data_IF_382204737669
#
_entry.id   IF_382204737669
#
_cell.length_a   1.000
_cell.length_b   1.000
_cell.length_c   1.000
_cell.angle_alpha   90.00
_cell.angle_beta   90.00
_cell.angle_gamma   90.00
#
_symmetry.space_group_name_H-M   'P 1'
#
loop_
_entity.id
_entity.type
_entity.pdbx_description
1 polymer ?
#
# COMPACT_ATOMS: atom_id res chain seq x y z
N UNK A 1 -74.68 2.47 34.04
CA UNK A 1 -76.09 2.56 32.87
C UNK A 1 -75.28 2.69 31.25
N UNK A 2 -75.87 1.79 30.14
CA UNK A 2 -77.18 0.73 30.59
C UNK A 2 -76.82 0.68 29.07
N UNK A 3 -77.11 -0.22 28.49
CA UNK A 3 -76.86 -1.45 27.26
C UNK A 3 -77.55 -0.84 25.53
N UNK A 4 -76.77 -1.42 24.92
CA UNK A 4 -77.63 -2.21 23.59
C UNK A 4 -76.60 -2.04 22.75
N UNK A 5 -76.49 -3.86 22.28
CA UNK A 5 -76.74 -4.40 21.25
C UNK A 5 -77.43 -4.88 20.05
N UNK A 6 -76.27 -5.38 18.86
CA UNK A 6 -76.50 -5.67 17.69
C UNK A 6 -76.88 -5.31 17.09
N UNK A 7 -76.31 -5.23 15.44
CA UNK A 7 -76.58 -6.43 14.35
C UNK A 7 -75.41 -6.96 13.30
N UNK A 8 -75.37 -7.83 12.67
CA UNK A 8 -74.66 -8.51 12.11
C UNK A 8 -75.14 -8.07 10.71
N UNK A 9 -74.02 -7.96 9.63
CA UNK A 9 -74.64 -7.88 8.31
C UNK A 9 -73.84 -8.48 7.61
N UNK A 10 -73.70 -9.81 7.14
CA UNK A 10 -72.25 -10.82 6.04
C UNK A 10 -72.89 -10.01 4.90
N UNK A 11 -71.71 -9.77 4.32
CA UNK A 11 -71.47 -9.36 2.88
C UNK A 11 -70.81 -10.59 2.25
N UNK A 12 -71.90 -11.28 1.39
CA UNK A 12 -70.82 -12.32 0.47
C UNK A 12 -70.01 -11.63 -0.45
N UNK A 13 -68.91 -12.07 0.19
CA UNK A 13 -67.36 -11.81 -0.74
C UNK A 13 -67.37 -13.03 -1.88
N UNK A 14 -67.42 -12.87 -3.07
CA UNK A 14 -67.25 -13.88 -4.12
C UNK A 14 -65.72 -14.21 -4.30
N UNK A 15 -66.01 -15.55 -3.96
CA UNK A 15 -64.13 -15.99 -4.02
C UNK A 15 -64.02 -15.86 -5.19
N UNK A 16 -62.54 -15.71 -5.79
CA UNK A 16 -61.47 -16.13 -6.75
C UNK A 16 -60.18 -16.24 -6.05
N UNK A 17 -60.06 -17.80 -6.67
CA UNK A 17 -58.84 -18.07 -6.27
C UNK A 17 -58.41 -18.32 -7.38
N UNK A 18 -57.17 -16.65 -6.99
CA UNK A 18 -56.08 -16.94 -8.11
C UNK A 18 -54.99 -17.32 -7.78
N UNK A 19 -54.98 -18.67 -8.71
CA UNK A 19 -53.57 -19.33 -8.79
C UNK A 19 -52.30 -18.25 -9.10
N UNK A 20 -51.32 -18.48 -8.18
CA UNK A 20 -49.64 -17.89 -8.42
C UNK A 20 -49.26 -18.53 -9.91
N UNK A 21 -49.44 -17.96 -10.82
CA UNK A 21 -48.24 -18.02 -12.46
C UNK A 21 -47.26 -17.88 -11.29
N UNK A 22 -46.85 -19.05 -11.46
CA UNK A 22 -45.29 -19.02 -11.29
C UNK A 22 -44.28 -18.81 -12.38
N UNK A 23 -44.07 -17.40 -12.70
CA UNK A 23 -43.56 -16.45 -14.10
C UNK A 23 -42.29 -17.11 -13.69
N UNK A 24 -41.42 -17.91 -14.15
CA UNK A 24 -40.18 -18.28 -14.50
C UNK A 24 -39.13 -17.36 -14.89
N UNK A 25 -39.24 -16.51 -13.94
CA UNK A 25 -38.10 -15.11 -14.65
C UNK A 25 -36.43 -15.49 -14.87
N UNK A 26 -35.76 -15.78 -15.85
CA UNK A 26 -35.05 -15.80 -16.40
C UNK A 26 -34.19 -15.38 -15.10
N UNK A 27 -33.44 -15.79 -14.99
CA UNK A 27 -31.78 -15.44 -14.35
C UNK A 27 -30.77 -14.43 -14.49
N UNK A 28 -30.64 -13.36 -14.08
CA UNK A 28 -29.45 -12.36 -14.63
C UNK A 28 -28.38 -13.22 -15.17
N UNK A 29 -27.82 -12.32 -16.23
CA UNK A 29 -26.62 -12.72 -16.64
C UNK A 29 -25.68 -13.05 -15.61
N UNK A 30 -24.85 -13.43 -15.27
CA UNK A 30 -23.42 -14.25 -14.34
C UNK A 30 -23.04 -13.06 -14.71
N UNK A 31 -22.29 -11.52 -13.71
CA UNK A 31 -21.13 -11.17 -13.78
C UNK A 31 -20.05 -11.18 -14.46
N UNK A 32 -19.77 -10.49 -15.95
CA UNK A 32 -18.33 -10.95 -16.51
C UNK A 32 -17.35 -11.30 -15.82
N UNK A 33 -16.65 -12.00 -15.79
CA UNK A 33 -15.01 -12.29 -15.19
C UNK A 33 -14.25 -11.13 -15.25
N UNK A 34 -14.09 -10.35 -13.76
CA UNK A 34 -13.27 -9.48 -13.63
C UNK A 34 -11.99 -9.17 -14.54
N UNK A 35 -11.50 -8.61 -15.25
CA UNK A 35 -9.96 -8.38 -15.72
C UNK A 35 -9.00 -9.38 -14.61
N UNK A 36 -7.83 -9.69 -15.80
CA UNK A 36 -7.06 -10.57 -14.69
C UNK A 36 -6.08 -9.73 -14.76
N UNK A 37 -5.73 -9.45 -12.99
CA UNK A 37 -5.28 -8.74 -12.53
C UNK A 37 -3.37 -8.99 -13.03
N UNK A 38 -3.00 -7.70 -13.60
CA UNK A 38 -1.34 -7.71 -14.29
C UNK A 38 -0.43 -8.30 -12.97
N UNK A 39 0.50 -9.05 -12.91
CA UNK A 39 1.29 -9.73 -12.08
C UNK A 39 2.54 -8.72 -11.22
N UNK A 40 2.51 -9.16 -10.08
CA UNK A 40 3.43 -8.14 -9.18
C UNK A 40 4.43 -7.46 -10.41
N UNK A 41 4.71 -6.11 -9.79
CA UNK A 41 5.50 -4.88 -10.80
C UNK A 41 6.78 -4.89 -10.63
N UNK A 42 7.44 -4.54 -11.06
CA UNK A 42 9.11 -4.22 -11.26
C UNK A 42 9.07 -2.60 -10.52
N UNK A 43 8.46 -1.54 -10.73
CA UNK A 43 8.45 -0.22 -10.76
C UNK A 43 7.17 0.24 -9.69
N UNK A 44 7.88 1.13 -8.96
CA UNK A 44 6.53 1.93 -7.72
C UNK A 44 6.81 3.08 -8.38
N UNK A 45 5.55 3.60 -9.34
CA UNK A 45 5.98 5.24 -9.57
C UNK A 45 4.56 6.22 -8.74
N UNK A 46 4.91 5.79 -7.63
CA UNK A 46 4.29 7.15 -6.64
C UNK A 46 4.08 6.76 -5.24
N UNK A 47 3.27 7.39 -4.60
CA UNK A 47 2.73 7.53 -3.16
C UNK A 47 1.93 6.06 -2.90
N UNK A 48 1.88 5.26 -1.76
CA UNK A 48 1.04 4.47 -1.73
C UNK A 48 2.19 2.86 -0.26
N UNK A 49 0.87 2.41 0.11
CA UNK A 49 1.46 1.13 0.56
C UNK A 49 1.43 -0.23 -0.79
N UNK A 50 2.28 -1.00 -1.13
CA UNK A 50 2.50 -1.90 -1.86
C UNK A 50 3.12 -3.45 -1.28
N UNK A 51 1.43 -4.37 -1.39
CA UNK A 51 1.86 -5.66 -1.30
C UNK A 51 3.08 -6.37 -1.55
N UNK A 52 4.05 -7.06 -1.13
CA UNK A 52 4.90 -7.67 -1.51
C UNK A 52 4.74 -8.75 -1.77
N UNK A 53 4.99 -9.52 -2.93
CA UNK A 53 4.27 -10.39 -3.96
C UNK A 53 3.45 -10.57 -4.56
N UNK A 54 2.10 -9.14 -4.61
CA UNK A 54 1.44 -9.17 -5.04
C UNK A 54 1.19 -8.08 -6.06
N UNK A 55 1.79 -6.85 -5.43
CA UNK A 55 1.50 -5.60 -6.03
C UNK A 55 3.40 -5.42 -6.87
N UNK A 56 4.12 -6.02 -5.91
CA UNK A 56 5.45 -5.61 -6.52
C UNK A 56 6.45 -6.77 -6.61
N UNK A 57 7.33 -6.96 -6.85
CA UNK A 57 8.48 -8.22 -6.50
C UNK A 57 8.80 -7.98 -5.67
N UNK A 58 9.78 -8.92 -4.59
CA UNK A 58 10.95 -8.76 -4.31
C UNK A 58 12.11 -8.38 -4.79
N UNK A 59 13.16 -7.72 -4.20
CA UNK A 59 14.14 -7.20 -4.72
C UNK A 59 15.06 -6.08 -4.28
N UNK A 60 15.75 -5.97 -4.87
CA UNK A 60 16.62 -4.58 -4.59
C UNK A 60 16.21 -3.58 -5.80
N UNK A 61 15.75 -2.79 -4.68
CA UNK A 61 14.84 -1.04 -5.19
C UNK A 61 16.20 0.00 -5.42
N UNK A 62 16.14 1.01 -6.57
CA UNK A 62 16.45 2.37 -6.38
C UNK A 62 15.46 3.14 -6.46
N UNK A 63 15.86 4.29 -5.73
CA UNK A 63 15.22 5.80 -5.84
C UNK A 63 16.06 6.70 -6.60
N UNK A 64 15.78 7.88 -6.92
CA UNK A 64 16.58 9.02 -7.14
C UNK A 64 16.20 9.89 -5.92
N UNK A 65 15.62 9.61 -5.02
CA UNK A 65 15.34 10.42 -3.65
C UNK A 65 14.53 10.80 -3.48
N UNK A 66 13.88 11.99 -3.03
CA UNK A 66 13.10 12.97 -2.48
C UNK A 66 12.04 13.50 -4.11
N UNK A 67 11.05 13.90 -4.17
CA UNK A 67 10.48 14.46 -5.23
C UNK A 67 11.05 16.00 -4.72
N UNK A 68 10.76 17.46 -5.82
CA UNK A 68 11.45 18.21 -5.46
C UNK A 68 12.58 18.70 -4.24
N UNK A 69 12.29 19.25 -3.91
CA UNK A 69 13.08 19.85 -2.47
C UNK A 69 12.40 19.03 -1.16
N UNK A 70 11.82 18.40 -1.00
CA UNK A 70 11.22 17.48 -0.34
C UNK A 70 12.21 16.14 0.27
N UNK A 71 11.25 15.56 0.89
CA UNK A 71 12.21 13.88 2.01
C UNK A 71 11.76 13.06 1.33
N UNK A 72 12.09 12.06 1.26
CA UNK A 72 11.47 10.57 0.21
C UNK A 72 11.17 9.97 2.02
N UNK A 73 10.52 9.57 2.06
CA UNK A 73 9.94 8.05 3.69
C UNK A 73 9.91 7.16 2.74
N UNK A 74 10.60 5.75 3.04
CA UNK A 74 9.98 4.64 3.09
C UNK A 74 10.14 4.03 4.48
N UNK A 75 9.24 2.14 4.34
CA UNK A 75 9.49 1.74 5.38
C UNK A 75 8.86 0.12 4.77
N UNK A 76 9.36 -0.48 5.00
CA UNK A 76 9.13 -2.29 4.97
C UNK A 76 8.52 -2.65 6.51
N UNK A 77 7.37 -3.58 6.05
CA UNK A 77 6.68 -4.39 7.14
C UNK A 77 6.47 -5.87 6.76
N UNK A 78 6.86 -6.64 7.98
CA UNK A 78 6.74 -7.98 7.79
C UNK A 78 5.40 -8.21 8.74
N UNK A 79 4.03 -8.25 8.48
CA UNK A 79 2.86 -8.66 9.35
C UNK A 79 2.93 -7.13 10.56
N UNK A 80 2.51 -7.38 11.63
CA UNK A 80 2.84 -6.11 12.38
C UNK A 80 3.84 -5.35 12.72
N UNK A 81 5.20 -6.33 12.13
CA UNK A 81 6.78 -5.82 12.39
C UNK A 81 7.51 -4.75 11.43
N UNK A 82 7.68 -3.14 11.47
CA UNK A 82 8.58 -2.44 11.03
C UNK A 82 9.87 -3.74 10.45
N UNK A 83 10.27 -3.63 9.65
CA UNK A 83 11.36 -4.05 9.27
C UNK A 83 12.45 -3.26 9.16
N UNK A 84 12.57 -2.52 8.42
CA UNK A 84 13.34 -1.50 8.19
C UNK A 84 12.49 0.15 7.48
N UNK A 85 12.95 1.57 8.11
CA UNK A 85 12.80 2.69 7.52
C UNK A 85 13.73 3.67 7.16
N UNK A 86 13.51 4.43 6.50
CA UNK A 86 14.45 5.78 6.78
C UNK A 86 13.76 6.84 5.78
N UNK A 87 14.14 8.35 6.29
CA UNK A 87 13.76 9.87 5.32
C UNK A 87 14.97 10.13 5.29
N UNK A 88 14.72 10.40 3.97
CA UNK A 88 16.29 10.98 2.86
C UNK A 88 16.14 12.00 2.04
N UNK A 89 16.79 12.80 1.89
CA UNK A 89 17.21 13.63 1.11
C UNK A 89 17.86 13.36 -0.18
N UNK A 90 18.42 12.03 -0.30
CA UNK A 90 19.49 11.49 -1.46
C UNK A 90 18.61 10.56 -1.72
N UNK A 91 19.67 9.92 -3.01
CA UNK A 91 19.33 8.72 -3.49
C UNK A 91 18.99 7.64 -2.48
N UNK A 92 18.40 6.61 -2.79
CA UNK A 92 17.88 5.99 -1.93
C UNK A 92 17.67 4.25 -2.49
N UNK A 93 18.53 3.37 -1.40
CA UNK A 93 18.45 2.12 -2.34
C UNK A 93 17.93 1.10 -0.88
N UNK A 94 16.54 -0.16 -1.12
CA UNK A 94 16.02 -0.97 -0.47
C UNK A 94 16.10 -2.40 -1.04
N UNK A 95 16.75 -2.99 -0.13
CA UNK A 95 16.29 -4.35 -0.55
C UNK A 95 15.20 -4.60 0.28
N UNK A 96 13.72 -5.25 -0.45
CA UNK A 96 12.61 -5.53 -0.09
C UNK A 96 12.48 -7.32 -0.10
N UNK A 97 12.81 -8.31 0.69
CA UNK A 97 12.24 -9.25 0.96
C UNK A 97 10.99 -9.92 1.09
N UNK A 98 11.11 -11.13 0.47
CA UNK A 98 9.57 -11.79 0.07
C UNK A 98 9.12 -12.05 1.07
N UNK A 99 9.59 -12.09 2.20
CA UNK A 99 8.98 -12.19 3.36
C UNK A 99 8.44 -10.81 4.19
N UNK A 100 8.75 -9.73 3.48
CA UNK A 100 7.99 -8.50 3.70
C UNK A 100 6.65 -8.90 3.44
N UNK A 101 5.79 -8.17 4.12
CA UNK A 101 3.94 -8.19 3.98
C UNK A 101 4.14 -6.51 3.04
N UNK A 102 4.37 -5.31 3.65
CA UNK A 102 4.20 -4.54 2.66
C UNK A 102 5.37 -3.60 2.45
N UNK A 103 5.50 -2.88 1.68
CA UNK A 103 6.48 -1.72 1.44
C UNK A 103 5.81 -0.27 1.15
N UNK A 104 6.02 0.65 1.97
CA UNK A 104 5.35 2.05 1.87
C UNK A 104 6.13 3.02 1.68
N UNK A 105 5.75 3.92 0.60
CA UNK A 105 6.83 5.13 0.33
C UNK A 105 5.99 6.22 0.78
N UNK A 106 6.52 7.41 0.26
CA UNK A 106 5.95 8.89 0.31
C UNK A 106 7.07 10.18 -0.19
N UNK A 107 6.42 10.65 -1.14
CA UNK A 107 7.60 11.57 -1.59
C UNK A 107 9.05 11.25 -1.69
N UNK A 108 8.78 9.95 -2.48
CA UNK A 108 9.79 9.76 -3.09
C UNK A 108 9.56 9.54 -4.79
N UNK A 109 10.94 9.85 -5.32
CA UNK A 109 10.60 9.73 -7.19
C UNK A 109 10.86 7.98 -7.25
N UNK A 110 10.33 7.96 -8.68
CA UNK A 110 10.42 6.37 -8.84
C UNK A 110 10.91 5.47 -8.44
N UNK A 111 10.59 4.24 -7.55
CA UNK A 111 11.72 2.93 -7.58
C UNK A 111 11.24 2.30 -8.32
N UNK A 112 12.72 1.48 -8.72
CA UNK A 112 13.13 0.91 -9.98
C UNK A 112 13.72 -0.14 -9.71
N UNK A 113 13.63 -1.87 -9.37
CA UNK A 113 13.99 -3.15 -9.21
C UNK A 113 15.51 -2.97 -9.91
N UNK A 114 16.25 -3.18 -9.94
CA UNK A 114 17.53 -2.75 -9.94
C UNK A 114 18.49 -4.41 -9.33
N UNK A 115 19.62 -4.98 -10.41
CA UNK A 115 19.98 -5.68 -10.64
C UNK A 115 21.92 -5.47 -9.96
N UNK A 116 21.84 -4.05 -9.72
CA UNK A 116 23.17 -3.70 -8.86
C UNK A 116 23.14 -4.06 -7.34
N UNK A 117 24.24 -4.57 -6.66
CA UNK A 117 24.43 -4.46 -5.50
C UNK A 117 24.18 -3.86 -4.84
N UNK A 118 23.08 -4.35 -3.41
CA UNK A 118 22.89 -2.87 -2.25
C UNK A 118 24.42 -2.05 -2.15
N UNK A 119 24.73 -0.93 -1.97
CA UNK A 119 25.70 -0.13 -1.75
C UNK A 119 26.15 -0.13 -0.53
N UNK A 120 27.30 -0.66 -0.21
CA UNK A 120 27.95 -1.12 1.05
C UNK A 120 27.60 0.93 2.43
N UNK A 121 26.94 0.09 3.32
CA UNK A 121 26.99 0.70 4.25
C UNK A 121 28.05 0.94 4.89
N UNK A 122 28.44 2.25 5.21
CA UNK A 122 29.77 3.03 5.65
C UNK A 122 30.00 2.07 7.36
N UNK A 123 31.00 1.64 7.30
CA UNK A 123 31.36 0.56 8.79
C UNK A 123 32.07 1.49 9.69
N UNK A 124 32.15 1.11 10.90
CA UNK A 124 32.59 2.05 12.13
C UNK A 124 34.03 2.29 11.41
N UNK A 125 34.78 1.89 10.96
CA UNK A 125 36.09 1.95 10.44
C UNK A 125 36.24 3.35 9.22
N UNK A 126 35.28 3.01 8.65
CA UNK A 126 35.19 4.07 7.40
C UNK A 126 34.90 5.63 8.05
N UNK A 127 34.63 5.58 9.06
CA UNK A 127 33.48 6.66 10.03
C UNK A 127 35.14 7.69 10.33
N UNK A 128 35.74 6.55 11.49
CA UNK A 128 36.61 7.11 11.82
C UNK A 128 38.43 7.26 10.77
N UNK A 129 38.06 6.64 9.58
CA UNK A 129 39.24 6.88 8.68
C UNK A 129 38.59 8.32 8.02
N UNK A 130 37.55 8.56 7.79
CA UNK A 130 36.96 10.44 7.07
C UNK A 130 36.84 11.10 8.39
N UNK A 131 36.89 11.09 9.87
CA UNK A 131 37.49 11.76 10.58
C UNK A 131 38.57 11.77 10.53
N UNK A 132 39.48 10.79 11.08
CA UNK A 132 41.05 11.50 10.92
C UNK A 132 41.61 11.82 9.57
N UNK A 133 40.90 11.83 8.32
CA UNK A 133 41.12 12.73 7.45
C UNK A 133 40.70 14.10 7.56
N UNK A 134 39.23 14.41 7.79
CA UNK A 134 39.07 15.52 8.34
C UNK A 134 39.77 16.27 9.13
N UNK A 135 40.47 16.28 10.57
CA UNK A 135 41.39 16.37 11.45
C UNK A 135 42.98 16.78 10.73
N UNK A 136 43.06 15.62 9.99
CA UNK A 136 44.63 16.02 9.36
C UNK A 136 44.44 16.58 8.20
N UNK A 137 43.06 17.32 7.84
CA UNK A 137 43.23 17.96 6.37
C UNK A 137 43.49 19.46 6.49
N UNK A 138 42.98 19.77 7.88
CA UNK A 138 43.00 21.53 8.37
C UNK A 138 41.62 22.21 8.66
N UNK A 139 40.84 21.20 8.50
CA UNK A 139 39.27 21.70 8.14
C UNK A 139 38.87 22.77 9.38
N UNK A 140 39.37 22.30 10.48
CA UNK A 140 39.28 23.41 11.86
C UNK A 140 40.47 24.46 12.08
N UNK A 141 41.19 24.44 11.10
CA UNK A 141 42.43 25.67 11.00
C UNK A 141 42.05 27.09 10.66
N UNK A 142 40.42 26.89 10.59
CA UNK A 142 39.64 28.34 9.97
C UNK A 142 39.35 29.09 11.19
N UNK A 143 40.45 29.94 11.80
CA UNK A 143 40.79 30.80 13.01
C UNK A 143 39.44 32.04 12.52
N UNK A 144 38.83 32.69 13.54
CA UNK A 144 37.94 33.66 12.86
C UNK A 144 38.74 34.95 12.51
N UNK A 145 38.01 35.41 11.13
CA UNK A 145 38.78 36.66 10.59
C UNK A 145 37.53 37.49 11.15
#
# INVERSE_FOLDING_TARGET
MRFLRTTVAAVLTCSCVAAPLAHAQPAPPAPAPAPAADGPKTTIDGNGSYAVGKDIVPGVYSSAGPVDNGACYWKRSAGDKLVDNALTKKPAFVQIDATDTSFTTTDCQTWQLTNAPMPPQPGPGDLLGALTQAIGSGMFNGGPR
#
